data_IF_677780142841
#
_entry.id   IF_677780142841
#
_cell.length_a   1.000
_cell.length_b   1.000
_cell.length_c   1.000
_cell.angle_alpha   90.00
_cell.angle_beta   90.00
_cell.angle_gamma   90.00
#
_symmetry.space_group_name_H-M   'P 1'
#
loop_
_entity.id
_entity.type
_entity.pdbx_description
1 polymer ?
#
# COMPACT_ATOMS: atom_id res chain seq x y z
N UNK A 1 2.12 -47.68 47.27
CA UNK A 1 1.61 -46.29 47.47
C UNK A 1 2.61 -45.47 46.46
N UNK A 2 2.83 -44.94 45.57
CA UNK A 2 3.54 -44.15 44.22
C UNK A 2 2.23 -43.18 43.74
N UNK A 3 2.39 -41.87 44.05
CA UNK A 3 1.50 -40.70 43.65
C UNK A 3 1.56 -40.48 41.76
N UNK A 4 0.90 -40.62 41.32
CA UNK A 4 0.20 -40.11 40.37
C UNK A 4 -0.04 -38.57 40.42
N UNK A 5 1.24 -37.69 39.70
CA UNK A 5 0.97 -36.38 39.55
C UNK A 5 0.61 -35.94 38.18
N UNK A 6 -0.39 -35.92 37.83
CA UNK A 6 -0.88 -34.87 37.14
C UNK A 6 -0.63 -33.21 36.78
N UNK A 7 -0.11 -33.14 35.95
CA UNK A 7 0.53 -31.69 36.15
C UNK A 7 -0.53 -30.74 34.20
N UNK A 8 -1.31 -30.20 34.56
CA UNK A 8 -1.91 -29.46 33.86
C UNK A 8 -1.18 -28.37 33.63
N UNK A 9 -0.66 -28.37 32.42
CA UNK A 9 -0.08 -27.77 31.46
C UNK A 9 -0.67 -26.59 31.20
N UNK A 10 -0.89 -24.98 31.33
CA UNK A 10 -1.66 -24.11 31.15
C UNK A 10 -0.49 -23.30 29.65
N UNK A 11 -0.87 -23.37 28.71
CA UNK A 11 -0.31 -23.19 27.34
C UNK A 11 -0.56 -21.57 27.02
N UNK A 12 -0.06 -21.02 27.58
CA UNK A 12 0.56 -19.17 27.04
C UNK A 12 0.72 -19.25 25.72
N UNK A 13 -0.64 -19.52 24.75
CA UNK A 13 -0.21 -18.25 23.45
C UNK A 13 0.02 -17.02 23.32
N UNK A 14 1.37 -16.75 23.07
CA UNK A 14 1.86 -15.35 23.29
C UNK A 14 1.47 -15.08 21.56
N UNK A 15 1.09 -13.23 21.93
CA UNK A 15 0.62 -13.23 20.03
C UNK A 15 2.13 -13.20 19.06
N UNK A 16 2.32 -13.74 18.41
CA UNK A 16 3.23 -13.77 17.17
C UNK A 16 3.26 -12.23 16.70
N UNK A 17 3.53 -11.33 17.17
CA UNK A 17 4.08 -9.98 16.89
C UNK A 17 4.36 -10.46 15.24
N UNK A 18 4.21 -10.39 14.58
CA UNK A 18 4.38 -9.60 12.80
C UNK A 18 5.60 -9.50 12.55
N UNK A 19 6.96 -9.77 12.24
CA UNK A 19 7.78 -10.02 12.14
C UNK A 19 8.13 -8.11 11.28
N UNK A 20 8.40 -7.07 11.63
CA UNK A 20 8.41 -6.23 10.92
C UNK A 20 9.15 -6.40 9.73
N UNK A 21 8.75 -5.89 8.42
CA UNK A 21 9.34 -6.51 7.47
C UNK A 21 10.40 -4.89 7.14
N UNK A 22 12.13 -5.63 7.31
CA UNK A 22 13.04 -4.52 6.99
C UNK A 22 12.73 -3.94 5.23
N UNK A 23 12.42 -3.33 4.92
CA UNK A 23 12.38 -2.47 3.43
C UNK A 23 13.62 -2.75 3.27
N UNK A 24 14.07 -2.67 1.83
CA UNK A 24 14.87 -2.26 0.79
C UNK A 24 14.37 -0.79 0.75
N UNK A 25 14.81 0.14 1.13
CA UNK A 25 14.45 1.88 0.63
C UNK A 25 15.14 1.88 -0.87
N UNK A 26 16.59 1.32 -1.29
CA UNK A 26 17.69 1.14 -2.40
C UNK A 26 18.29 2.41 -2.75
N UNK A 27 18.23 2.97 -3.60
CA UNK A 27 18.98 4.05 -4.28
C UNK A 27 18.23 5.54 -3.98
N UNK A 28 19.16 6.49 -4.88
CA UNK A 28 18.55 7.73 -5.60
C UNK A 28 18.79 7.86 -6.73
N UNK A 29 18.89 6.80 -7.55
CA UNK A 29 18.67 6.96 -8.90
C UNK A 29 17.74 7.23 -9.92
N UNK A 30 16.48 7.80 -9.45
CA UNK A 30 15.66 8.42 -9.93
C UNK A 30 15.62 10.25 -10.72
N UNK A 31 15.03 10.24 -11.39
CA UNK A 31 15.02 12.31 -11.62
C UNK A 31 14.55 12.76 -10.74
N UNK A 32 13.19 12.46 -10.27
CA UNK A 32 12.58 12.94 -8.56
C UNK A 32 13.06 12.34 -7.62
N UNK A 33 14.38 11.70 -7.20
CA UNK A 33 14.90 11.38 -5.85
C UNK A 33 15.57 12.59 -5.49
N UNK A 34 15.62 12.99 -4.19
CA UNK A 34 16.09 14.00 -3.22
C UNK A 34 15.38 15.53 -3.41
N UNK A 35 14.20 15.28 -3.93
CA UNK A 35 13.13 16.52 -4.13
C UNK A 35 11.79 16.59 -3.42
N UNK A 36 12.16 15.86 -1.79
CA UNK A 36 11.32 16.56 -0.66
C UNK A 36 10.02 15.27 -0.74
N UNK A 37 9.72 14.90 -1.46
CA UNK A 37 8.29 13.71 -1.70
C UNK A 37 9.15 12.00 -1.94
N UNK A 38 7.99 10.99 -1.63
CA UNK A 38 8.69 10.14 -1.96
C UNK A 38 8.00 9.34 -2.99
N UNK A 39 8.77 9.22 -4.14
CA UNK A 39 8.35 8.58 -5.19
C UNK A 39 8.06 7.26 -5.47
N UNK A 40 8.40 6.26 -4.05
CA UNK A 40 8.29 4.72 -4.32
C UNK A 40 6.94 4.32 -3.78
N UNK A 41 6.29 4.05 -4.72
CA UNK A 41 4.68 3.41 -4.59
C UNK A 41 4.78 2.27 -3.34
N UNK A 42 5.72 1.63 -2.98
CA UNK A 42 5.75 0.60 -1.73
C UNK A 42 5.11 1.07 -0.38
N UNK A 43 5.16 2.74 -0.63
CA UNK A 43 5.17 3.31 0.76
C UNK A 43 3.82 4.05 0.41
N UNK A 44 3.28 4.63 1.35
CA UNK A 44 2.23 5.49 1.93
C UNK A 44 2.19 6.57 3.26
N UNK A 45 1.73 7.68 2.62
CA UNK A 45 1.13 8.26 4.01
C UNK A 45 1.39 10.08 3.46
N UNK A 46 1.85 10.79 4.39
CA UNK A 46 1.57 12.43 3.94
C UNK A 46 3.20 12.92 3.30
N UNK A 47 4.00 12.21 3.41
CA UNK A 47 5.36 12.16 2.75
C UNK A 47 5.22 12.02 1.13
N UNK A 48 4.04 10.90 0.40
CA UNK A 48 4.43 10.84 -1.08
C UNK A 48 3.96 11.46 -1.40
N UNK A 49 4.74 11.47 -3.21
CA UNK A 49 4.84 12.67 -4.30
C UNK A 49 3.37 12.42 -4.54
N UNK A 50 3.12 13.75 -5.52
CA UNK A 50 1.60 13.58 -6.49
C UNK A 50 1.67 12.82 -7.36
N UNK A 51 2.65 11.96 -8.27
CA UNK A 51 2.58 11.20 -9.08
C UNK A 51 3.92 10.12 -8.76
N UNK A 52 3.20 8.72 -8.93
CA UNK A 52 3.80 7.58 -8.54
C UNK A 52 3.88 6.29 -9.93
N UNK A 53 4.80 6.24 -10.18
CA UNK A 53 5.77 5.66 -11.29
C UNK A 53 5.92 4.24 -10.63
N UNK A 54 5.55 3.13 -11.35
CA UNK A 54 6.46 1.90 -10.90
C UNK A 54 7.51 2.15 -11.37
N UNK A 55 8.43 2.48 -12.35
CA UNK A 55 9.97 2.79 -12.77
C UNK A 55 9.88 3.46 -11.50
N UNK A 56 10.11 3.84 -10.11
CA UNK A 56 10.74 4.59 -9.07
C UNK A 56 10.58 3.86 -7.91
N UNK A 57 10.22 2.43 -7.83
CA UNK A 57 10.21 1.56 -6.81
C UNK A 57 11.77 1.57 -6.20
N UNK A 58 12.10 2.10 -5.39
CA UNK A 58 13.42 1.96 -4.60
C UNK A 58 14.55 2.90 -5.33
N UNK A 59 14.33 3.45 -5.95
CA UNK A 59 14.85 4.75 -6.60
C UNK A 59 15.09 5.95 -5.79
N UNK A 60 14.07 6.28 -5.23
CA UNK A 60 14.11 7.78 -4.19
C UNK A 60 14.17 7.03 -2.36
N UNK A 61 15.40 6.79 -2.29
CA UNK A 61 15.54 5.96 -1.05
C UNK A 61 16.16 7.62 0.30
N UNK A 62 16.23 8.08 -0.10
CA UNK A 62 16.62 9.22 0.66
C UNK A 62 15.25 9.94 1.20
N UNK A 63 14.79 10.48 0.56
CA UNK A 63 13.50 10.65 1.00
C UNK A 63 12.30 9.86 1.23
N UNK A 64 12.35 8.62 1.00
CA UNK A 64 11.32 7.45 1.18
C UNK A 64 11.30 7.50 2.92
N UNK A 65 12.85 6.97 2.94
CA UNK A 65 13.36 6.97 4.25
C UNK A 65 13.50 8.15 5.59
N UNK A 66 13.62 9.11 4.56
CA UNK A 66 13.13 10.52 5.84
C UNK A 66 11.52 10.10 6.35
N UNK A 67 10.84 10.02 5.44
CA UNK A 67 9.75 10.20 5.69
C UNK A 67 9.00 8.75 6.46
N UNK A 68 9.57 7.88 6.17
CA UNK A 68 9.60 6.49 7.12
C UNK A 68 10.15 6.48 8.74
N UNK A 69 11.21 7.12 8.27
CA UNK A 69 11.96 7.65 10.20
C UNK A 69 11.15 8.43 10.91
N UNK A 70 10.57 9.86 9.85
CA UNK A 70 9.75 10.42 10.71
C UNK A 70 8.28 9.97 11.17
N UNK A 71 7.86 8.59 10.67
CA UNK A 71 6.60 8.60 10.73
C UNK A 71 5.19 8.82 10.00
N UNK A 72 5.80 9.74 8.53
CA UNK A 72 4.94 10.08 7.90
C UNK A 72 4.49 9.16 6.95
N UNK A 73 5.22 8.09 6.39
CA UNK A 73 5.16 7.17 5.95
C UNK A 73 5.24 5.97 6.67
N UNK A 74 4.66 4.59 5.82
CA UNK A 74 4.57 3.54 5.84
C UNK A 74 4.73 2.90 4.85
N UNK A 75 4.72 1.49 4.91
CA UNK A 75 5.38 0.06 4.50
C UNK A 75 3.57 0.24 4.29
N UNK A 76 3.62 -0.18 3.05
CA UNK A 76 2.02 -0.48 2.28
C UNK A 76 2.10 -2.34 1.85
N UNK A 77 1.22 -2.96 2.78
CA UNK A 77 1.38 -4.34 2.56
C UNK A 77 0.16 -4.72 2.06
N UNK A 78 0.06 -5.20 1.04
CA UNK A 78 -1.41 -5.66 0.15
C UNK A 78 -2.35 -6.71 0.79
N UNK A 79 -1.76 -7.77 1.48
CA UNK A 79 -2.36 -8.31 2.41
C UNK A 79 -3.62 -7.66 3.58
N UNK A 80 -2.41 -7.17 4.07
CA UNK A 80 -3.44 -6.00 5.01
C UNK A 80 -4.16 -5.55 4.70
N UNK A 81 -4.38 -4.44 3.55
CA UNK A 81 -4.79 -3.67 2.74
C UNK A 81 -6.18 -4.54 2.28
N UNK A 82 -5.71 -5.65 1.58
CA UNK A 82 -7.00 -5.86 0.51
C UNK A 82 -7.74 -6.71 2.46
N UNK A 83 -7.24 -7.20 3.09
CA UNK A 83 -8.16 -7.75 4.69
C UNK A 83 -9.05 -6.41 4.90
N UNK A 84 -8.36 -4.74 4.94
CA UNK A 84 -9.56 -3.74 5.35
C UNK A 84 -9.58 -3.03 5.09
N UNK A 85 -10.25 -3.04 3.33
CA UNK A 85 -10.38 -2.49 2.50
C UNK A 85 -11.87 -2.68 2.35
N UNK A 86 -12.67 -2.14 2.40
CA UNK A 86 -14.16 -2.51 2.54
C UNK A 86 -14.38 -1.78 1.24
N UNK A 87 -14.61 -2.83 -0.19
CA UNK A 87 -14.83 -2.01 -1.26
C UNK A 87 -16.48 -1.32 -1.45
N UNK A 88 -17.49 -1.88 -1.13
CA UNK A 88 -18.71 -1.36 -1.30
C UNK A 88 -18.82 -0.18 -0.49
N UNK A 89 -17.94 0.65 0.39
CA UNK A 89 -18.02 1.39 1.36
C UNK A 89 -17.14 3.07 0.02
N UNK A 90 -16.40 2.56 -0.55
CA UNK A 90 -15.49 3.58 -1.41
C UNK A 90 -16.31 4.30 -2.31
N UNK A 91 -15.96 5.63 -2.06
CA UNK A 91 -16.87 6.59 -3.35
C UNK A 91 -15.51 6.32 -4.40
N UNK A 92 -15.91 5.92 -5.54
CA UNK A 92 -15.13 5.54 -6.84
C UNK A 92 -15.31 6.52 -7.96
N UNK A 93 -16.06 7.82 -7.12
CA UNK A 93 -16.55 8.79 -8.03
C UNK A 93 -17.11 8.28 -9.41
N UNK A 94 -16.68 9.06 -10.84
CA UNK A 94 -16.73 8.70 -12.14
C UNK A 94 -15.85 8.16 -12.90
N UNK A 95 -16.11 8.58 -14.00
CA UNK A 95 -15.64 8.05 -15.36
C UNK A 95 -14.71 9.26 -16.11
N UNK A 96 -13.73 10.29 -15.52
CA UNK A 96 -14.10 11.59 -16.26
C UNK A 96 -12.42 11.63 -16.80
N UNK A 97 -11.12 10.41 -15.99
CA UNK A 97 -9.81 10.52 -16.72
C UNK A 97 -9.72 9.90 -18.37
N UNK A 98 -9.28 10.60 -18.74
CA UNK A 98 -8.41 10.01 -20.41
C UNK A 98 -8.26 8.34 -20.37
N UNK A 99 -7.88 8.45 -18.76
CA UNK A 99 -7.28 6.61 -18.74
C UNK A 99 -8.79 5.57 -18.34
N UNK A 100 -9.81 6.55 -18.01
CA UNK A 100 -10.73 5.69 -17.72
C UNK A 100 -11.28 4.74 -18.64
N UNK A 101 -11.51 3.28 -17.70
CA UNK A 101 -12.05 1.96 -18.88
C UNK A 101 -11.29 1.57 -19.84
N UNK A 102 -9.79 1.77 -19.18
CA UNK A 102 -8.77 0.83 -20.14
C UNK A 102 -8.18 -0.14 -19.31
N UNK A 103 -9.00 -0.68 -18.61
CA UNK A 103 -8.92 -2.42 -17.14
C UNK A 103 -7.84 -2.10 -16.42
N UNK A 104 -7.27 -1.16 -16.05
CA UNK A 104 -6.46 -1.05 -15.06
C UNK A 104 -6.84 0.45 -13.87
N UNK A 105 -6.35 0.39 -12.79
CA UNK A 105 -7.25 1.54 -11.75
C UNK A 105 -5.87 2.61 -11.70
N UNK A 106 -6.38 3.73 -11.94
CA UNK A 106 -5.74 5.26 -11.95
C UNK A 106 -5.42 5.48 -10.95
N UNK A 107 -6.91 5.29 -9.94
CA UNK A 107 -7.37 6.45 -8.74
C UNK A 107 -5.33 6.03 -7.80
N UNK A 108 -4.95 6.91 -7.34
CA UNK A 108 -3.83 7.51 -6.78
C UNK A 108 -4.32 6.71 -5.06
N UNK A 109 -5.59 6.52 -4.98
CA UNK A 109 -5.77 5.79 -3.54
C UNK A 109 -5.66 4.67 -3.28
N UNK A 110 -5.31 4.08 -4.77
CA UNK A 110 -5.41 2.33 -4.50
C UNK A 110 -3.89 1.75 -5.01
N UNK A 111 -3.54 0.59 -5.01
CA UNK A 111 -2.26 -0.07 -5.41
C UNK A 111 -2.89 -1.74 -5.37
N UNK A 112 -1.87 -2.67 -5.91
CA UNK A 112 -1.89 -3.91 -6.59
C UNK A 112 -2.06 -3.83 -7.68
N UNK A 113 -1.82 -5.44 -8.13
CA UNK A 113 -1.68 -6.26 -9.32
C UNK A 113 -3.00 -5.53 -10.83
N UNK A 114 -3.51 -4.42 -9.81
CA UNK A 114 -4.49 -3.76 -10.95
C UNK A 114 -4.34 -2.91 -11.71
N UNK A 115 -4.02 -2.22 -10.41
CA UNK A 115 -3.30 -0.69 -10.81
C UNK A 115 -2.75 -0.27 -11.36
N UNK A 116 -2.75 0.58 -12.52
CA UNK A 116 -1.58 1.27 -13.58
C UNK A 116 -0.41 1.59 -12.53
N UNK A 117 0.88 1.37 -13.66
CA UNK A 117 2.07 1.63 -13.88
C UNK A 117 2.49 3.00 -13.32
N UNK A 118 1.36 4.07 -13.75
CA UNK A 118 1.43 5.44 -13.02
C UNK A 118 0.12 5.77 -12.76
N UNK A 119 0.47 6.50 -11.34
CA UNK A 119 -0.58 7.11 -10.31
C UNK A 119 -0.91 8.42 -10.31
N UNK A 120 -1.51 9.01 -10.38
CA UNK A 120 -1.75 10.82 -10.16
C UNK A 120 -2.48 10.62 -9.15
N UNK A 121 -2.40 11.85 -8.22
CA UNK A 121 -3.35 12.57 -7.84
C UNK A 121 -4.77 12.90 -7.84
N UNK A 122 -4.04 13.97 -9.45
CA UNK A 122 -5.64 14.39 -10.59
C UNK A 122 -6.28 12.79 -10.61
N UNK A 123 -6.19 11.58 -10.96
CA UNK A 123 -6.80 10.68 -11.47
C UNK A 123 -7.41 10.59 -10.20
N UNK A 124 -7.43 10.76 -8.77
CA UNK A 124 -8.38 10.40 -7.80
C UNK A 124 -10.17 10.19 -8.16
N UNK A 125 -10.79 9.39 -7.68
CA UNK A 125 -12.06 8.99 -8.27
C UNK A 125 -12.39 9.60 -9.67
N UNK A 126 -11.81 9.35 -10.80
CA UNK A 126 -12.03 9.46 -12.26
C UNK A 126 -11.99 8.58 -12.75
N UNK A 127 -11.67 7.25 -12.33
CA UNK A 127 -11.70 5.75 -13.07
C UNK A 127 -12.94 5.06 -12.21
N UNK A 128 -14.04 5.55 -12.11
CA UNK A 128 -14.68 4.55 -11.00
C UNK A 128 -14.91 3.08 -11.78
N UNK A 129 -15.30 2.83 -12.74
CA UNK A 129 -15.70 1.51 -13.13
C UNK A 129 -14.27 0.46 -13.26
N UNK A 130 -13.45 0.89 -13.31
CA UNK A 130 -12.52 -0.22 -13.14
C UNK A 130 -11.74 -0.69 -12.26
N UNK A 131 -11.39 0.39 -11.48
CA UNK A 131 -11.12 0.88 -9.56
C UNK A 131 -12.28 0.03 -8.80
N UNK A 132 -13.70 -0.56 -9.39
CA UNK A 132 -14.81 -0.28 -8.70
C UNK A 132 -14.46 -2.36 -9.11
N UNK A 133 -14.25 -2.65 -10.68
CA UNK A 133 -14.23 -3.80 -10.80
C UNK A 133 -12.96 -4.70 -9.98
N UNK A 134 -11.98 -3.80 -9.84
CA UNK A 134 -10.94 -4.49 -9.48
C UNK A 134 -10.68 -4.89 -8.07
N UNK A 135 -11.14 -3.76 -7.67
CA UNK A 135 -11.44 -4.15 -5.59
C UNK A 135 -12.40 -4.83 -5.42
N UNK A 136 -13.77 -5.04 -6.12
CA UNK A 136 -14.29 -6.18 -5.94
C UNK A 136 -13.74 -7.86 -6.52
N UNK A 137 -13.13 -7.89 -7.25
CA UNK A 137 -12.12 -9.13 -7.82
C UNK A 137 -10.46 -9.08 -6.87
N UNK A 138 -10.66 -8.23 -5.97
CA UNK A 138 -9.41 -8.18 -4.77
C UNK A 138 -8.21 -8.43 -5.44
N UNK A 139 -8.24 -7.19 -6.53
CA UNK A 139 -6.96 -7.12 -7.21
C UNK A 139 -6.08 -5.40 -6.78
N UNK A 140 -6.94 -4.53 -6.38
CA UNK A 140 -6.32 -3.68 -5.39
C UNK A 140 -6.51 -3.48 -4.35
N UNK A 141 -6.57 -2.65 -3.49
CA UNK A 141 -6.65 -1.61 -2.36
C UNK A 141 -6.57 -1.12 -2.28
N UNK A 142 -6.82 -0.57 -0.94
CA UNK A 142 -7.17 1.31 -0.49
C UNK A 142 -5.07 1.45 0.28
N UNK A 143 -4.84 2.10 -0.23
CA UNK A 143 -3.39 3.06 0.10
C UNK A 143 -3.18 3.29 1.94
N UNK A 144 -4.70 4.04 2.29
CA UNK A 144 -4.66 4.06 3.60
C UNK A 144 -6.09 2.72 4.51
N UNK A 145 -5.43 2.55 5.15
CA UNK A 145 -6.42 1.35 5.25
C UNK A 145 -6.23 0.63 6.67
#
# INVERSE_FOLDING_TARGET
>A
MKHIFLAMGLLVTLPQSGMAQSISFGDDSSEWSNDNECDDRRFYGAGMANGLDEDDIGKDRTDCKRGFDMGELKVWDFVQARAATQCDKVNYGDNSSEWAGDGECDDYRFEGPGSDGVQLREDIGKDAKDCRALCDAGKIALRDY
#
